data_IF_598501526781
#
_entry.id   IF_598501526781
#
_cell.length_a   1.000
_cell.length_b   1.000
_cell.length_c   1.000
_cell.angle_alpha   90.00
_cell.angle_beta   90.00
_cell.angle_gamma   90.00
#
_symmetry.space_group_name_H-M   'P 1'
#
loop_
_entity.id
_entity.type
_entity.pdbx_description
1 polymer ?
#
# COMPACT_ATOMS: atom_id res chain seq x y z
N UNK A 1 2.22 32.92 27.45
CA UNK A 1 3.58 32.93 26.92
C UNK A 1 3.96 31.83 26.20
N UNK A 2 3.54 32.08 25.13
CA UNK A 2 4.16 30.83 24.44
C UNK A 2 5.43 31.39 23.44
N UNK A 3 6.45 30.65 24.58
CA UNK A 3 7.78 30.27 23.53
C UNK A 3 7.69 30.03 22.23
N UNK A 4 8.30 30.82 21.80
CA UNK A 4 8.33 30.04 20.06
C UNK A 4 10.06 30.27 19.66
N UNK A 5 10.63 29.14 19.28
CA UNK A 5 12.05 29.32 18.75
C UNK A 5 12.01 29.07 17.62
N UNK A 6 12.51 29.96 16.73
CA UNK A 6 12.66 29.88 15.41
C UNK A 6 14.34 29.60 14.93
N UNK A 7 14.29 28.26 14.32
CA UNK A 7 15.92 27.81 13.68
C UNK A 7 15.96 27.79 12.68
N UNK A 8 16.82 29.16 11.71
CA UNK A 8 17.35 28.97 10.94
C UNK A 8 18.43 28.41 10.25
N UNK A 9 18.64 27.67 9.55
CA UNK A 9 19.26 26.50 9.06
C UNK A 9 20.12 27.62 7.86
N UNK A 10 21.43 28.10 8.46
CA UNK A 10 22.23 29.39 6.89
C UNK A 10 23.04 28.42 6.19
N UNK A 11 23.64 26.99 6.30
CA UNK A 11 24.25 26.53 5.86
C UNK A 11 23.58 25.35 4.77
N UNK A 12 24.60 25.19 3.20
CA UNK A 12 23.82 24.39 2.60
C UNK A 12 24.98 23.01 3.39
N UNK A 13 24.39 21.93 3.74
CA UNK A 13 25.15 20.77 4.32
C UNK A 13 23.92 19.84 4.81
N UNK A 14 25.16 18.56 5.55
CA UNK A 14 24.30 17.43 6.70
C UNK A 14 24.65 18.19 7.88
N UNK A 15 23.36 18.46 8.51
CA UNK A 15 23.07 18.63 10.14
C UNK A 15 23.32 17.14 10.60
N UNK A 16 24.28 16.93 11.15
CA UNK A 16 23.84 15.32 12.07
C UNK A 16 23.46 16.10 13.46
N UNK A 17 22.34 15.26 13.90
CA UNK A 17 22.14 15.40 14.88
C UNK A 17 21.56 13.76 16.08
N UNK A 18 22.26 14.12 17.39
CA UNK A 18 21.48 12.71 17.69
C UNK A 18 20.15 12.91 18.46
N UNK A 19 19.31 14.04 18.64
CA UNK A 19 18.09 13.90 19.07
C UNK A 19 17.59 15.62 19.15
N UNK A 20 16.11 16.42 18.25
CA UNK A 20 15.35 17.22 18.08
C UNK A 20 14.48 16.81 19.04
N UNK A 21 14.23 17.32 20.18
CA UNK A 21 12.98 17.17 21.43
C UNK A 21 12.34 18.18 21.48
N UNK A 22 11.68 18.06 21.29
CA UNK A 22 10.09 19.21 21.36
C UNK A 22 9.27 18.76 22.20
N UNK A 23 9.35 18.77 23.87
CA UNK A 23 8.47 17.97 24.54
C UNK A 23 7.46 19.22 25.03
N UNK A 24 7.66 20.88 24.81
CA UNK A 24 6.73 21.83 25.07
C UNK A 24 6.64 22.83 24.35
N UNK A 25 6.11 23.85 23.84
CA UNK A 25 6.33 25.34 23.45
C UNK A 25 6.26 24.67 21.87
N UNK A 26 6.73 25.94 21.10
CA UNK A 26 6.56 26.12 19.75
C UNK A 26 8.23 25.92 19.45
N UNK A 27 8.23 25.13 17.90
CA UNK A 27 9.62 25.38 17.08
C UNK A 27 9.32 24.87 16.14
N UNK A 28 10.08 26.39 15.12
CA UNK A 28 10.05 26.51 13.96
C UNK A 28 11.21 26.04 12.93
N UNK A 29 11.49 25.35 12.62
CA UNK A 29 12.94 24.66 11.63
C UNK A 29 12.83 24.72 10.09
N UNK A 30 13.54 25.82 9.63
CA UNK A 30 13.49 25.80 7.95
C UNK A 30 15.06 26.36 7.36
N UNK A 31 15.38 26.18 6.45
CA UNK A 31 16.44 26.53 5.90
C UNK A 31 16.03 28.05 5.62
N UNK A 32 17.52 29.12 5.57
CA UNK A 32 18.00 30.76 5.05
C UNK A 32 17.00 30.78 3.17
N UNK A 33 16.26 31.48 2.95
CA UNK A 33 15.43 31.49 1.88
C UNK A 33 16.64 31.46 0.69
N UNK A 34 17.75 31.85 1.02
CA UNK A 34 18.92 31.61 -0.35
C UNK A 34 19.07 30.04 -0.45
N UNK A 35 18.55 29.01 0.34
CA UNK A 35 18.90 27.88 -0.21
C UNK A 35 17.91 26.67 -0.42
N UNK A 36 18.12 25.49 -0.82
CA UNK A 36 17.12 25.01 -1.84
C UNK A 36 16.67 23.93 -0.58
N UNK A 37 15.68 22.47 -1.13
CA UNK A 37 15.16 21.71 0.29
C UNK A 37 15.89 20.40 -0.05
N UNK A 38 16.68 20.37 -1.29
CA UNK A 38 17.47 19.53 -1.13
C UNK A 38 19.13 19.83 -0.45
N UNK A 39 19.63 20.75 -0.03
CA UNK A 39 20.83 21.05 -0.12
C UNK A 39 20.81 21.44 1.46
N UNK A 40 19.75 20.96 1.74
CA UNK A 40 20.16 21.13 3.88
C UNK A 40 19.11 19.39 4.03
N UNK A 41 20.18 18.78 4.77
CA UNK A 41 19.93 17.17 5.04
C UNK A 41 19.82 17.49 6.45
N UNK A 42 19.05 16.69 7.35
CA UNK A 42 19.12 16.35 8.50
C UNK A 42 19.11 14.65 8.67
N UNK A 43 20.40 14.22 9.35
CA UNK A 43 20.60 12.58 9.94
C UNK A 43 20.96 12.67 10.73
N UNK A 44 20.30 11.63 11.35
CA UNK A 44 20.72 10.64 12.92
C UNK A 44 22.57 10.71 13.40
N UNK A 45 23.03 11.09 14.31
CA UNK A 45 23.77 10.33 14.54
C UNK A 45 24.47 9.23 14.75
N UNK A 46 25.37 8.83 14.37
CA UNK A 46 25.77 7.53 14.92
C UNK A 46 26.64 7.10 15.69
N UNK A 47 26.31 6.59 17.08
CA UNK A 47 27.27 6.20 18.42
C UNK A 47 28.54 5.22 17.53
N UNK A 48 29.67 6.18 17.71
CA UNK A 48 30.90 5.20 17.44
C UNK A 48 31.79 4.78 18.28
N UNK A 49 31.42 5.13 19.80
CA UNK A 49 31.97 4.70 20.86
C UNK A 49 31.10 4.82 21.78
N UNK A 50 30.87 3.31 22.51
CA UNK A 50 30.30 2.83 23.48
C UNK A 50 30.67 3.62 24.64
N UNK A 51 30.17 3.81 25.83
CA UNK A 51 30.10 4.05 27.07
C UNK A 51 31.00 3.25 27.62
N UNK A 52 31.35 3.02 28.77
CA UNK A 52 32.07 1.68 29.78
C UNK A 52 31.35 0.73 29.58
N UNK A 53 30.55 1.14 30.28
CA UNK A 53 28.89 0.45 30.89
C UNK A 53 28.24 0.12 29.87
N UNK A 54 28.17 0.62 28.53
CA UNK A 54 27.60 -0.22 27.15
C UNK A 54 28.88 -0.93 26.59
N UNK A 55 29.57 -0.71 26.92
CA UNK A 55 30.66 -1.55 26.30
C UNK A 55 31.13 -3.30 27.24
N UNK A 56 30.99 -3.28 28.32
CA UNK A 56 30.48 -4.22 29.41
C UNK A 56 29.12 -4.95 29.11
N UNK A 57 27.86 -4.22 28.65
CA UNK A 57 27.04 -4.86 28.10
C UNK A 57 27.34 -5.43 26.63
N UNK A 58 28.09 -4.79 25.41
CA UNK A 58 28.23 -5.28 24.33
C UNK A 58 29.11 -6.61 24.78
N UNK A 59 30.11 -6.43 25.68
CA UNK A 59 30.93 -7.60 25.84
C UNK A 59 30.43 -8.96 26.45
N UNK A 60 29.00 -8.86 26.74
CA UNK A 60 28.33 -9.93 27.24
C UNK A 60 27.11 -10.33 26.92
N UNK A 61 27.43 -9.59 25.06
CA UNK A 61 26.52 -10.30 24.37
C UNK A 61 25.34 -9.27 24.00
N UNK A 62 25.25 -8.27 24.48
CA UNK A 62 23.63 -7.30 24.23
C UNK A 62 24.16 -6.81 23.11
N UNK A 63 22.74 -6.69 22.28
CA UNK A 63 23.10 -5.83 21.25
C UNK A 63 23.09 -4.51 21.60
N UNK A 64 23.62 -3.26 21.10
CA UNK A 64 23.79 -2.09 21.19
C UNK A 64 23.01 -1.33 19.88
N UNK A 65 22.08 -0.79 20.04
CA UNK A 65 21.51 0.17 19.14
C UNK A 65 22.91 1.45 18.61
N UNK A 66 22.89 1.39 17.40
CA UNK A 66 23.80 2.23 16.58
C UNK A 66 23.56 3.88 17.03
N UNK A 67 22.37 4.14 17.96
CA UNK A 67 21.24 5.12 17.67
C UNK A 67 20.72 5.00 19.23
N UNK A 68 20.84 6.75 19.58
CA UNK A 68 20.11 6.66 21.03
C UNK A 68 19.04 6.69 21.61
N UNK A 69 18.32 7.56 20.36
CA UNK A 69 16.88 7.72 20.33
C UNK A 69 16.25 8.12 18.74
N UNK A 70 14.81 8.32 19.09
CA UNK A 70 14.45 8.86 17.55
C UNK A 70 15.08 10.18 17.30
N UNK A 71 15.14 10.74 15.80
CA UNK A 71 15.61 12.10 15.32
C UNK A 71 15.31 13.16 15.73
N UNK A 72 13.85 13.10 15.56
CA UNK A 72 13.06 13.91 15.76
C UNK A 72 11.43 13.23 16.96
N UNK A 73 11.28 14.04 17.68
CA UNK A 73 10.39 13.80 18.61
C UNK A 73 9.71 14.80 19.03
N UNK A 74 8.44 14.98 18.27
CA UNK A 74 7.39 15.98 19.19
C UNK A 74 6.16 15.65 20.10
N UNK A 75 6.45 15.97 21.36
CA UNK A 75 5.15 15.29 22.73
C UNK A 75 4.93 16.71 23.59
N UNK A 76 4.15 15.81 24.57
CA UNK A 76 3.64 16.71 25.53
C UNK A 76 2.96 18.22 24.81
N UNK A 77 1.97 17.98 23.93
CA UNK A 77 1.72 19.62 23.56
C UNK A 77 2.80 20.04 22.69
N UNK A 78 3.60 20.06 22.93
CA UNK A 78 4.36 20.42 21.68
C UNK A 78 4.23 20.52 20.00
N UNK A 79 4.55 21.76 19.51
CA UNK A 79 4.31 22.49 18.08
C UNK A 79 5.43 22.55 17.39
N UNK A 80 5.53 21.74 16.17
CA UNK A 80 6.73 21.48 15.54
C UNK A 80 6.26 21.85 13.71
N UNK A 81 6.67 22.64 13.72
CA UNK A 81 7.19 23.09 11.96
C UNK A 81 7.88 23.09 11.76
N UNK A 82 8.10 22.30 10.26
CA UNK A 82 9.56 21.99 9.92
C UNK A 82 9.40 22.17 8.56
N UNK A 83 10.47 22.73 7.48
CA UNK A 83 9.78 22.97 6.38
C UNK A 83 11.53 22.54 5.03
N UNK A 84 11.45 22.28 3.71
CA UNK A 84 11.71 23.09 2.89
C UNK A 84 13.21 22.01 3.16
N UNK A 85 13.22 20.68 3.78
CA UNK A 85 14.70 20.06 4.05
C UNK A 85 14.70 18.49 3.81
N UNK A 86 15.72 18.09 3.28
CA UNK A 86 15.84 16.43 3.89
C UNK A 86 16.04 15.94 4.96
N UNK A 87 15.31 14.86 5.31
CA UNK A 87 15.59 13.83 6.67
C UNK A 87 16.04 12.72 5.88
N UNK A 88 17.36 12.52 6.22
CA UNK A 88 17.34 11.08 5.74
C UNK A 88 17.26 9.88 6.90
N UNK A 89 16.69 8.83 6.54
CA UNK A 89 16.51 7.37 7.37
C UNK A 89 18.11 7.16 8.33
N UNK A 90 18.04 6.34 9.22
CA UNK A 90 18.98 5.85 9.72
C UNK A 90 20.32 5.00 8.80
N UNK A 91 21.33 4.98 9.18
CA UNK A 91 22.15 3.84 8.20
C UNK A 91 21.87 2.35 8.16
N UNK A 92 21.70 2.01 9.76
CA UNK A 92 21.61 0.69 9.92
C UNK A 92 20.06 0.09 10.76
N UNK A 93 19.73 -0.98 10.35
CA UNK A 93 18.49 -1.28 11.08
C UNK A 93 18.49 -0.87 12.70
N UNK A 94 17.67 0.11 13.54
CA UNK A 94 17.66 0.14 14.54
C UNK A 94 16.12 -0.16 15.25
N UNK A 95 16.39 0.01 16.67
CA UNK A 95 14.77 0.00 17.12
C UNK A 95 13.82 1.24 17.49
N UNK A 96 14.74 2.24 17.24
CA UNK A 96 13.71 3.70 17.16
C UNK A 96 13.24 4.31 15.98
N UNK A 97 12.02 4.93 15.61
CA UNK A 97 11.31 5.33 14.87
C UNK A 97 12.35 6.50 14.17
N UNK A 98 12.32 7.02 13.10
CA UNK A 98 13.14 8.20 12.69
C UNK A 98 12.14 9.39 13.24
N UNK A 99 11.03 8.97 13.30
CA UNK A 99 10.17 10.70 14.09
C UNK A 99 8.86 9.58 14.91
N UNK A 100 9.02 10.45 15.62
CA UNK A 100 7.66 10.36 17.15
C UNK A 100 6.91 11.55 17.19
N UNK A 101 5.47 11.22 17.28
CA UNK A 101 4.77 12.57 16.86
C UNK A 101 3.63 11.91 18.13
N UNK A 102 3.64 12.82 19.29
CA UNK A 102 3.04 11.76 20.39
C UNK A 102 2.35 12.50 21.52
N UNK A 103 1.59 12.29 22.46
CA UNK A 103 1.06 12.98 23.47
C UNK A 103 0.00 14.58 22.99
N UNK A 104 -0.56 14.71 22.04
CA UNK A 104 -1.62 15.97 21.87
C UNK A 104 -0.66 16.58 21.15
N UNK A 105 0.63 16.04 20.66
CA UNK A 105 1.53 17.23 19.96
C UNK A 105 0.36 17.34 18.39
N UNK A 106 1.41 18.56 18.21
CA UNK A 106 0.60 19.36 16.93
C UNK A 106 2.20 19.27 15.96
N UNK A 107 1.59 18.88 14.68
CA UNK A 107 3.15 19.47 13.50
C UNK A 107 3.04 19.62 12.62
N UNK A 108 3.61 20.06 11.33
CA UNK A 108 3.22 20.58 10.33
C UNK A 108 5.01 20.57 9.68
N UNK A 109 4.34 19.44 8.57
CA UNK A 109 5.94 19.19 7.89
C UNK A 109 5.65 19.71 6.16
N UNK A 110 6.31 20.51 5.90
CA UNK A 110 6.14 21.11 4.30
C UNK A 110 7.25 21.02 3.51
N UNK A 111 7.01 20.83 2.15
CA UNK A 111 8.29 20.20 1.34
C UNK A 111 9.70 19.47 1.99
N UNK A 112 8.93 18.71 2.41
CA UNK A 112 10.00 17.30 3.54
C UNK A 112 10.15 16.53 2.68
N UNK A 113 11.71 15.69 2.06
CA UNK A 113 12.06 15.06 1.52
C UNK A 113 12.69 14.08 2.23
N UNK A 114 11.55 12.44 2.47
CA UNK A 114 11.98 11.41 2.95
C UNK A 114 12.99 10.52 2.17
N UNK A 115 14.18 10.21 3.02
CA UNK A 115 15.17 9.08 1.73
C UNK A 115 15.80 8.35 2.54
N UNK A 116 16.48 7.26 1.82
CA UNK A 116 17.46 6.01 2.87
C UNK A 116 18.40 7.06 2.94
N UNK A 117 19.30 6.46 4.09
CA UNK A 117 20.49 6.94 4.14
C UNK A 117 21.85 6.58 2.91
N UNK A 118 21.98 7.87 2.81
CA UNK A 118 23.40 7.62 1.38
C UNK A 118 24.00 6.36 1.77
N UNK A 119 24.45 6.67 3.05
CA UNK A 119 25.59 4.70 3.09
C UNK A 119 24.90 3.66 3.71
N UNK A 120 23.37 3.65 3.43
CA UNK A 120 22.47 2.25 3.66
C UNK A 120 22.88 1.43 2.72
N UNK A 121 23.02 -0.19 3.21
CA UNK A 121 23.06 -1.46 2.21
C UNK A 121 21.84 -1.02 1.56
N UNK A 122 22.12 -1.03 0.41
CA UNK A 122 20.67 -1.30 -0.86
C UNK A 122 20.34 -2.82 -0.51
N UNK A 123 20.81 -3.76 -0.02
CA UNK A 123 20.27 -4.68 -0.11
C UNK A 123 19.61 -5.32 1.21
N UNK A 124 19.97 -3.94 2.68
CA UNK A 124 19.35 -3.94 3.60
C UNK A 124 17.70 -3.69 3.47
N UNK A 125 16.87 -3.81 4.56
CA UNK A 125 15.51 -3.59 4.49
C UNK A 125 15.19 -2.65 6.22
N UNK A 126 14.57 -1.70 6.03
CA UNK A 126 14.24 -1.10 7.09
C UNK A 126 13.35 -1.64 7.95
N UNK A 127 13.38 -1.94 9.22
CA UNK A 127 12.50 -2.56 9.95
C UNK A 127 11.39 -1.22 10.69
N UNK A 128 11.42 -0.25 10.65
CA UNK A 128 11.02 0.77 11.02
C UNK A 128 10.60 1.87 10.51
N UNK A 129 9.40 2.64 10.42
CA UNK A 129 9.21 4.00 9.65
C UNK A 129 10.05 4.75 10.26
N UNK A 130 9.58 5.97 8.87
CA UNK A 130 10.12 7.55 8.44
C UNK A 130 9.18 7.93 10.07
N UNK A 131 7.87 7.64 9.76
CA UNK A 131 7.00 8.77 10.75
C UNK A 131 5.83 7.98 11.72
N UNK A 132 6.42 7.96 13.08
CA UNK A 132 5.48 6.84 13.69
C UNK A 132 4.17 7.96 14.37
N UNK A 133 3.01 7.80 14.33
CA UNK A 133 2.41 8.83 15.13
C UNK A 133 1.40 8.37 15.87
N UNK A 134 1.35 8.71 17.52
CA UNK A 134 0.56 7.94 18.08
C UNK A 134 -0.37 9.03 18.76
N UNK A 135 -0.68 10.04 18.78
CA UNK A 135 -1.73 11.08 19.40
C UNK A 135 -1.63 12.09 19.10
N UNK A 136 -2.20 13.43 18.52
CA UNK A 136 -2.46 14.33 18.29
C UNK A 136 -2.89 14.89 16.68
N UNK A 137 -2.34 15.96 16.13
CA UNK A 137 -2.67 16.23 15.13
C UNK A 137 -1.83 16.56 14.15
N UNK A 138 -1.50 16.71 13.04
CA UNK A 138 -0.41 16.55 12.36
C UNK A 138 -0.93 16.46 10.91
N UNK A 139 0.00 17.71 10.16
CA UNK A 139 -0.28 17.96 8.83
C UNK A 139 1.30 17.51 7.72
N UNK A 140 1.17 17.01 6.87
CA UNK A 140 2.57 17.03 5.99
C UNK A 140 1.68 17.63 4.34
N UNK A 141 2.29 18.70 3.87
CA UNK A 141 2.27 19.20 2.64
C UNK A 141 3.19 19.33 1.88
N UNK A 142 3.14 19.00 0.73
CA UNK A 142 4.38 18.03 -0.45
C UNK A 142 5.55 17.27 0.39
N UNK A 143 4.70 16.53 0.96
CA UNK A 143 6.30 16.04 1.30
C UNK A 143 6.58 14.67 0.43
N UNK A 144 7.60 14.19 0.01
CA UNK A 144 7.98 13.58 -0.62
C UNK A 144 8.73 12.09 0.35
N UNK A 145 8.46 10.85 -0.17
CA UNK A 145 9.05 9.69 0.89
C UNK A 145 9.76 9.09 -0.97
N UNK A 146 10.80 8.80 -0.89
CA UNK A 146 11.18 8.37 -1.39
C UNK A 146 11.76 6.78 -1.78
N UNK A 147 12.11 6.49 -3.20
CA UNK A 147 12.15 4.52 -2.86
C UNK A 147 13.42 4.28 -1.59
N UNK A 148 12.03 3.21 -0.27
CA UNK A 148 12.72 2.71 0.44
C UNK A 148 12.16 1.30 0.44
N UNK A 149 13.24 0.33 1.12
CA UNK A 149 12.30 -0.81 0.92
C UNK A 149 12.43 -1.19 2.67
N UNK A 150 11.33 -1.72 3.22
CA UNK A 150 10.42 -2.17 4.68
C UNK A 150 10.38 -3.01 4.71
N UNK A 151 11.20 -3.66 5.71
CA UNK A 151 10.40 -5.62 6.39
C UNK A 151 9.92 -5.05 7.37
N UNK A 152 8.70 -5.59 7.00
CA UNK A 152 7.24 -5.37 8.06
C UNK A 152 7.02 -3.87 9.24
N UNK A 153 7.01 -2.90 8.33
CA UNK A 153 6.98 -1.83 8.56
C UNK A 153 6.34 -1.41 7.55
N UNK A 154 5.36 0.04 7.62
CA UNK A 154 5.07 0.83 6.78
C UNK A 154 6.27 2.28 6.88
N UNK A 155 5.88 2.76 5.73
CA UNK A 155 6.58 4.10 5.75
C UNK A 155 6.47 5.34 6.64
N UNK A 156 4.77 5.34 6.60
CA UNK A 156 4.42 6.17 7.88
C UNK A 156 3.15 5.10 8.81
N UNK A 157 3.33 5.44 10.22
CA UNK A 157 2.32 4.86 10.84
C UNK A 157 1.34 5.39 11.75
N UNK A 158 0.65 5.04 11.94
CA UNK A 158 -0.67 5.53 12.96
C UNK A 158 -0.78 4.92 13.77
N UNK A 159 -0.72 5.17 15.07
CA UNK A 159 -1.16 3.69 16.03
C UNK A 159 -2.52 4.87 17.49
N UNK A 160 -3.37 4.50 17.38
CA UNK A 160 -4.00 5.13 18.68
C UNK A 160 -5.17 4.05 19.11
N UNK A 161 -5.36 3.78 20.34
CA UNK A 161 -6.11 3.10 21.05
C UNK A 161 -6.39 3.67 22.68
N UNK A 162 -8.09 3.72 22.60
CA UNK A 162 -8.41 3.90 24.05
C UNK A 162 -7.84 3.35 24.73
N UNK A 163 -7.68 4.28 25.79
CA UNK A 163 -6.72 3.96 27.09
C UNK A 163 -5.16 4.05 26.99
N UNK A 164 -4.82 4.42 25.98
CA UNK A 164 -3.17 5.25 25.38
C UNK A 164 -3.42 6.18 26.47
N UNK A 165 -1.81 6.72 27.22
CA UNK A 165 -1.86 8.45 27.50
C UNK A 165 -1.64 8.91 26.34
N UNK A 166 -3.08 10.15 26.18
CA UNK A 166 -3.13 10.88 26.08
C UNK A 166 -2.84 12.40 26.54
N UNK A 167 -2.33 13.22 26.58
CA UNK A 167 -1.98 14.38 28.07
C UNK A 167 -2.66 15.49 28.08
N UNK A 168 -3.31 15.28 28.84
CA UNK A 168 -4.06 16.19 29.42
C UNK A 168 -5.30 17.05 28.51
N UNK A 169 -6.19 16.07 27.52
CA UNK A 169 -7.36 16.50 26.72
C UNK A 169 -8.21 15.63 26.85
N UNK A 170 -9.44 16.30 27.34
CA UNK A 170 -10.76 16.02 27.40
C UNK A 170 -11.05 15.41 26.25
N UNK A 171 -10.67 15.75 24.82
CA UNK A 171 -10.74 14.96 23.78
C UNK A 171 -9.82 15.07 23.09
N UNK A 172 -9.37 14.08 22.80
CA UNK A 172 -7.74 13.77 21.85
C UNK A 172 -7.94 14.10 20.58
N UNK A 173 -7.34 14.90 19.72
CA UNK A 173 -7.37 14.75 18.45
C UNK A 173 -6.63 13.75 17.90
N UNK A 174 -7.08 12.77 16.50
CA UNK A 174 -6.21 11.78 16.15
C UNK A 174 -6.19 12.10 15.09
N UNK A 175 -5.50 13.33 13.91
CA UNK A 175 -5.48 13.37 12.79
C UNK A 175 -4.47 13.68 12.34
N UNK A 176 -4.32 12.79 10.87
CA UNK A 176 -3.27 13.04 10.14
C UNK A 176 -3.78 13.29 8.86
N UNK A 177 -2.92 14.59 8.25
CA UNK A 177 -3.45 14.81 7.11
C UNK A 177 -2.81 15.29 6.37
N UNK A 178 -2.69 14.85 4.83
CA UNK A 178 -1.75 14.52 3.87
C UNK A 178 -2.48 15.47 2.90
N UNK A 179 -1.56 16.33 2.37
CA UNK A 179 -1.90 17.43 1.16
C UNK A 179 -0.81 17.48 0.30
N UNK A 180 -0.85 17.14 -1.37
CA UNK A 180 0.15 17.13 -2.25
C UNK A 180 0.95 16.00 -1.82
N UNK A 181 1.27 15.06 -1.06
CA UNK A 181 1.99 13.99 -0.91
C UNK A 181 2.47 13.34 -1.66
N UNK A 182 3.60 12.84 -2.40
CA UNK A 182 4.29 11.68 -3.22
C UNK A 182 4.90 10.38 -2.33
N UNK A 183 4.22 9.41 -3.10
CA UNK A 183 4.98 7.92 -2.27
C UNK A 183 5.25 7.26 -3.05
N UNK A 184 6.71 7.39 -3.86
CA UNK A 184 7.09 6.47 -4.60
C UNK A 184 8.14 4.78 -4.46
N UNK A 185 7.98 4.09 -5.02
CA UNK A 185 8.34 2.74 -4.86
C UNK A 185 8.85 2.62 -3.59
N UNK A 186 8.02 2.53 -2.60
CA UNK A 186 7.63 2.31 -1.27
C UNK A 186 7.18 0.41 -1.36
N UNK A 187 8.28 -0.34 -1.19
CA UNK A 187 8.60 -1.78 -1.43
C UNK A 187 7.92 -2.17 0.29
N UNK A 188 7.24 -3.12 0.60
CA UNK A 188 7.65 -3.71 1.79
C UNK A 188 7.39 -5.80 1.42
N UNK A 189 8.27 -6.16 2.66
CA UNK A 189 8.41 -8.01 2.29
C UNK A 189 7.21 -8.63 2.39
N UNK A 190 6.91 -7.80 3.82
CA UNK A 190 5.40 -8.78 4.09
C UNK A 190 4.06 -7.76 4.65
N UNK A 191 2.71 -8.44 4.94
CA UNK A 191 2.00 -7.54 5.40
C UNK A 191 0.94 -6.12 5.21
N UNK A 192 0.38 -5.68 5.64
CA UNK A 192 -0.83 -4.69 5.36
C UNK A 192 -0.25 -2.99 5.60
N UNK A 193 -0.29 -2.40 4.51
CA UNK A 193 0.07 -0.94 4.66
C UNK A 193 1.71 -0.82 3.87
N UNK A 194 2.39 -0.30 2.76
CA UNK A 194 3.43 -0.33 2.69
C UNK A 194 3.92 1.06 2.75
N UNK A 195 3.28 2.00 1.83
CA UNK A 195 3.09 3.48 2.29
C UNK A 195 2.57 4.12 3.92
N UNK A 196 1.61 3.86 4.12
CA UNK A 196 0.55 3.94 4.77
C UNK A 196 -0.04 3.23 5.97
N UNK A 197 0.18 3.05 6.99
CA UNK A 197 -0.64 1.68 8.34
C UNK A 197 -1.08 2.88 9.50
N UNK A 198 -2.61 3.15 8.89
CA UNK A 198 -3.22 4.09 9.95
C UNK A 198 -4.08 3.06 11.23
N UNK A 199 -4.22 3.20 12.64
CA UNK A 199 -4.95 2.74 13.21
C UNK A 199 -5.61 3.74 14.12
N UNK A 200 -7.10 3.67 14.41
CA UNK A 200 -8.14 4.88 15.22
C UNK A 200 -7.13 6.03 15.18
N UNK A 201 -7.18 6.59 13.69
CA UNK A 201 -6.81 8.18 13.09
C UNK A 201 -7.91 8.32 12.10
N UNK A 202 -8.17 9.62 12.60
CA UNK A 202 -8.83 10.31 11.00
C UNK A 202 -7.87 10.54 10.44
N UNK A 203 -8.18 9.68 8.68
CA UNK A 203 -7.03 10.05 7.92
C UNK A 203 -7.63 11.10 6.48
N UNK A 204 -6.93 11.90 6.29
CA UNK A 204 -7.11 13.09 5.50
C UNK A 204 -6.21 12.49 3.82
N UNK A 205 -6.16 12.20 2.77
CA UNK A 205 -5.72 12.43 2.11
C UNK A 205 -5.82 13.38 0.55
N UNK A 206 -5.62 14.29 0.30
CA UNK A 206 -6.14 15.36 -0.48
C UNK A 206 -4.85 15.59 -1.46
N UNK A 207 -5.04 15.33 -3.04
CA UNK A 207 -3.89 15.77 -4.15
C UNK A 207 -2.84 14.60 -3.94
N UNK A 208 -2.73 13.84 -3.40
CA UNK A 208 -1.62 12.67 -3.03
C UNK A 208 -1.26 11.98 -4.01
N UNK A 209 -0.16 11.51 -4.26
CA UNK A 209 0.12 10.55 -5.43
C UNK A 209 1.08 9.12 -4.72
N UNK A 210 0.06 8.32 -5.21
CA UNK A 210 1.08 7.00 -4.77
C UNK A 210 1.53 5.87 -5.93
N UNK A 211 2.62 5.59 -5.95
CA UNK A 211 2.82 5.01 -7.11
C UNK A 211 4.41 4.36 -6.99
N UNK A 212 4.16 3.10 -7.83
CA UNK A 212 4.88 1.73 -8.03
C UNK A 212 5.55 1.99 -9.56
N UNK A 213 6.74 2.02 -10.27
CA UNK A 213 6.89 2.17 -11.52
C UNK A 213 7.69 0.79 -12.02
N UNK A 214 8.20 -0.24 -10.48
CA UNK A 214 8.65 -1.35 -11.10
C UNK A 214 8.21 -2.55 -10.01
N UNK A 215 7.41 -3.52 -10.75
CA UNK A 215 7.51 -4.79 -9.97
C UNK A 215 8.37 -5.17 -9.53
N UNK A 216 8.43 -4.93 -7.74
CA UNK A 216 9.02 -5.69 -6.67
C UNK A 216 9.27 -7.14 -7.05
N UNK A 217 10.75 -7.13 -7.36
CA UNK A 217 11.22 -8.61 -7.53
C UNK A 217 10.83 -9.45 -6.29
N UNK A 218 10.29 -9.08 -5.26
CA UNK A 218 10.31 -9.36 -3.71
C UNK A 218 8.94 -10.14 -4.03
N UNK A 219 8.11 -9.77 -4.71
CA UNK A 219 6.82 -10.19 -4.58
C UNK A 219 6.38 -11.46 -5.57
N UNK A 220 7.30 -11.82 -6.51
CA UNK A 220 7.46 -13.16 -7.09
C UNK A 220 7.60 -14.62 -6.17
N UNK A 221 8.31 -14.21 -4.90
CA UNK A 221 8.48 -15.32 -4.38
C UNK A 221 7.59 -15.90 -3.14
N UNK A 222 6.31 -15.69 -3.41
CA UNK A 222 5.65 -16.79 -2.31
C UNK A 222 6.15 -17.96 -1.98
N UNK A 223 7.21 -18.91 -1.66
CA UNK A 223 7.39 -19.93 -1.14
C UNK A 223 6.73 -20.12 0.20
N UNK A 224 6.23 -20.62 0.10
CA UNK A 224 4.92 -21.80 1.10
C UNK A 224 5.51 -22.39 1.88
N UNK A 225 6.28 -21.94 2.55
CA UNK A 225 7.45 -22.88 3.33
C UNK A 225 6.14 -23.33 4.66
N UNK A 226 6.02 -24.59 4.21
CA UNK A 226 5.53 -25.65 5.12
C UNK A 226 6.39 -25.63 6.42
N UNK A 227 6.37 -25.00 7.76
CA UNK A 227 7.02 -25.57 8.83
C UNK A 227 6.04 -25.64 9.33
N UNK A 228 6.20 -27.22 10.09
CA UNK A 228 4.83 -27.97 10.36
C UNK A 228 5.05 -27.22 12.12
N UNK A 229 4.46 -26.18 12.80
CA UNK A 229 4.22 -25.90 14.07
C UNK A 229 2.52 -25.77 14.25
N UNK A 230 2.15 -26.82 14.61
CA UNK A 230 0.43 -26.87 14.56
C UNK A 230 -0.12 -25.63 15.93
N UNK A 231 -0.06 -24.53 15.01
CA UNK A 231 -1.31 -23.72 15.65
C UNK A 231 -2.41 -23.98 14.59
N UNK A 232 -3.65 -24.05 14.99
CA UNK A 232 -4.74 -24.43 14.29
C UNK A 232 -5.26 -22.81 13.73
N UNK A 233 -4.13 -22.48 12.57
CA UNK A 233 -4.94 -21.39 11.38
C UNK A 233 -6.13 -23.07 10.93
N UNK A 234 -7.36 -22.52 11.21
CA UNK A 234 -8.93 -22.93 10.61
C UNK A 234 -8.19 -22.59 9.04
N UNK A 235 -8.27 -24.14 8.28
CA UNK A 235 -7.97 -24.03 6.55
C UNK A 235 -9.24 -23.10 6.26
N UNK A 236 -9.13 -22.24 5.69
CA UNK A 236 -10.42 -21.88 4.84
C UNK A 236 -10.55 -22.93 3.81
N UNK A 237 -11.99 -23.77 3.91
CA UNK A 237 -12.06 -24.78 2.95
C UNK A 237 -12.08 -24.32 1.79
N UNK A 238 -11.49 -24.25 0.35
CA UNK A 238 -11.42 -24.53 -1.00
C UNK A 238 -12.46 -24.83 -1.19
N UNK A 239 -13.98 -24.45 -1.23
CA UNK A 239 -14.72 -24.89 -2.14
C UNK A 239 -14.94 -23.45 -2.72
N UNK A 240 -14.34 -23.76 -4.32
CA UNK A 240 -14.39 -22.90 -5.18
C UNK A 240 -15.96 -22.04 -5.26
N UNK A 241 -16.39 -21.25 -5.10
CA UNK A 241 -17.47 -20.76 -5.43
C UNK A 241 -18.47 -21.12 -6.64
N UNK A 242 -19.44 -21.25 -7.03
CA UNK A 242 -20.01 -22.11 -7.93
C UNK A 242 -20.05 -21.02 -8.94
N UNK A 243 -20.19 -21.10 -10.21
CA UNK A 243 -20.12 -19.74 -11.10
C UNK A 243 -21.60 -19.11 -10.83
N UNK A 244 -21.45 -17.83 -11.38
CA UNK A 244 -22.13 -16.88 -11.19
C UNK A 244 -23.55 -16.88 -12.09
N UNK A 245 -24.62 -17.28 -11.27
CA UNK A 245 -25.52 -16.79 -12.09
C UNK A 245 -26.92 -16.04 -12.31
N UNK A 246 -26.66 -14.94 -11.70
CA UNK A 246 -26.95 -13.58 -12.56
C UNK A 246 -26.08 -12.23 -12.37
N UNK A 247 -26.60 -11.56 -13.19
CA UNK A 247 -25.58 -10.45 -13.97
C UNK A 247 -25.20 -9.73 -12.72
N UNK A 248 -25.88 -9.45 -11.34
CA UNK A 248 -25.15 -9.14 -10.23
C UNK A 248 -24.07 -9.71 -9.26
N UNK A 249 -24.17 -11.11 -9.89
CA UNK A 249 -23.16 -11.75 -9.22
C UNK A 249 -21.86 -11.57 -9.82
N UNK A 250 -21.75 -10.83 -11.56
CA UNK A 250 -20.78 -10.24 -12.02
C UNK A 250 -20.13 -8.98 -11.48
N UNK A 251 -20.41 -8.63 -10.82
CA UNK A 251 -19.79 -6.99 -10.23
C UNK A 251 -18.70 -7.44 -8.91
N UNK A 252 -18.99 -9.02 -8.56
CA UNK A 252 -18.18 -8.93 -7.46
C UNK A 252 -17.56 -10.45 -7.34
N UNK A 253 -16.46 -10.58 -8.21
CA UNK A 253 -15.50 -12.06 -8.19
C UNK A 253 -14.74 -11.55 -7.56
N UNK A 254 -14.96 -12.54 -6.07
CA UNK A 254 -13.79 -12.87 -5.20
C UNK A 254 -12.29 -13.27 -6.03
N UNK A 255 -11.26 -11.82 -5.67
CA UNK A 255 -9.98 -12.59 -6.25
C UNK A 255 -9.41 -13.20 -4.88
N UNK A 256 -8.90 -14.30 -5.77
CA UNK A 256 -8.02 -15.25 -4.77
C UNK A 256 -7.23 -14.57 -3.85
N UNK A 257 -7.26 -14.55 -2.57
CA UNK A 257 -7.20 -13.26 -1.62
C UNK A 257 -5.62 -13.00 -1.46
N UNK A 258 -5.93 -12.06 -1.25
CA UNK A 258 -4.53 -11.05 -0.96
C UNK A 258 -4.74 -9.88 0.42
N UNK A 259 -3.96 -10.09 1.32
CA UNK A 259 -4.10 -9.53 2.44
C UNK A 259 -3.20 -7.86 2.73
N UNK A 260 -2.72 -8.03 1.17
CA UNK A 260 -2.55 -6.36 1.29
C UNK A 260 -2.51 -5.17 1.10
N UNK A 261 -1.73 -3.91 1.74
CA UNK A 261 -2.21 -2.54 0.36
C UNK A 261 -1.10 -1.81 0.58
N UNK A 262 -1.36 -1.36 -0.24
CA UNK A 262 -0.05 0.32 0.20
C UNK A 262 -0.52 1.44 0.99
N UNK A 263 -2.05 1.49 1.16
CA UNK A 263 -2.80 2.15 2.43
C UNK A 263 -3.32 1.53 2.86
N UNK A 264 -3.50 1.07 4.19
CA UNK A 264 -3.98 0.47 5.21
C UNK A 264 -4.72 1.64 6.40
N UNK A 265 -6.04 1.77 6.45
CA UNK A 265 -7.01 2.11 7.05
C UNK A 265 -7.65 1.26 8.38
N UNK A 266 -7.47 1.18 9.37
CA UNK A 266 -8.23 0.73 10.68
C UNK A 266 -8.25 1.31 11.54
N UNK A 267 -9.46 0.64 12.39
CA UNK A 267 -10.17 0.96 13.88
C UNK A 267 -9.96 -0.37 14.62
N UNK A 268 -9.76 -0.03 15.71
CA UNK A 268 -10.09 -1.63 17.04
C UNK A 268 -11.59 -2.33 17.09
N UNK A 269 -11.14 -3.33 16.75
CA UNK A 269 -12.46 -4.35 16.01
C UNK A 269 -13.53 -4.45 17.39
N UNK A 270 -13.09 -4.32 18.49
CA UNK A 270 -14.27 -4.00 19.65
C UNK A 270 -15.30 -3.02 19.39
N UNK A 271 -15.01 -2.07 18.95
CA UNK A 271 -15.77 -0.47 18.87
C UNK A 271 -16.24 -0.42 17.52
N UNK A 272 -17.37 0.26 17.47
CA UNK A 272 -18.29 0.88 16.21
C UNK A 272 -17.13 1.86 15.57
N UNK A 273 -17.00 1.85 14.51
CA UNK A 273 -16.59 2.98 13.45
C UNK A 273 -16.84 4.01 13.83
N UNK A 274 -15.73 4.72 14.46
CA UNK A 274 -16.14 6.18 15.05
C UNK A 274 -15.44 7.24 13.93
N UNK A 275 -14.42 6.74 13.70
CA UNK A 275 -13.28 7.47 12.94
C UNK A 275 -14.01 7.42 11.59
N UNK A 276 -13.41 8.67 10.86
CA UNK A 276 -13.93 9.23 9.59
C UNK A 276 -12.77 9.83 8.67
N UNK A 277 -12.37 8.97 7.73
CA UNK A 277 -11.22 9.10 6.94
C UNK A 277 -12.07 9.99 5.64
N UNK A 278 -10.72 10.59 5.00
CA UNK A 278 -11.35 11.06 3.42
C UNK A 278 -10.41 11.11 2.69
N UNK A 279 -10.42 10.33 1.59
CA UNK A 279 -9.48 10.72 0.28
C UNK A 279 -10.10 11.32 -0.44
N UNK A 280 -9.58 12.44 -1.04
CA UNK A 280 -10.01 13.47 -2.13
C UNK A 280 -9.13 14.48 -3.30
N UNK A 281 -9.76 15.17 -3.67
CA UNK A 281 -8.70 15.88 -4.98
C UNK A 281 -8.58 14.85 -5.90
N UNK A 282 -7.46 15.35 -6.66
CA UNK A 282 -6.40 14.83 -7.62
C UNK A 282 -5.57 13.41 -7.41
N UNK A 283 -6.30 13.04 -5.92
CA UNK A 283 -5.28 11.76 -5.28
C UNK A 283 -5.12 10.42 -6.10
N UNK A 284 -4.07 9.94 -6.64
CA UNK A 284 -3.83 8.99 -7.44
C UNK A 284 -3.41 7.62 -7.12
N UNK A 285 -3.47 6.86 -7.54
CA UNK A 285 -2.98 5.33 -6.94
C UNK A 285 -2.79 4.53 -8.38
N UNK A 286 -1.09 4.25 -8.77
CA UNK A 286 -0.78 4.16 -9.64
C UNK A 286 -0.11 2.74 -9.93
N UNK A 287 -0.15 1.82 -10.24
CA UNK A 287 0.54 0.84 -10.61
C UNK A 287 0.78 -0.26 -9.56
N UNK A 288 0.07 -0.18 -8.39
CA UNK A 288 -0.03 -0.90 -7.26
C UNK A 288 -0.09 -2.49 -7.42
N UNK A 289 0.73 -3.25 -7.16
CA UNK A 289 0.30 -4.69 -7.65
C UNK A 289 -0.26 -5.46 -6.37
N UNK A 290 0.27 -4.96 -5.35
CA UNK A 290 -0.32 -5.81 -4.38
C UNK A 290 -1.46 -4.89 -3.67
N UNK A 291 -2.22 -4.23 -4.56
CA UNK A 291 -3.24 -3.22 -4.39
C UNK A 291 -3.46 -2.28 -3.57
N UNK A 292 -3.80 -1.25 -3.11
CA UNK A 292 -4.01 0.21 -3.02
C UNK A 292 -4.58 0.25 -2.04
N UNK A 293 -5.55 -0.22 -1.34
CA UNK A 293 -6.74 0.28 -0.18
C UNK A 293 -6.90 -0.99 0.46
N UNK A 294 -6.79 -0.66 1.82
CA UNK A 294 -7.02 -1.56 2.79
C UNK A 294 -7.79 -0.93 4.04
N UNK A 295 -9.42 -1.50 4.17
CA UNK A 295 -10.20 -1.03 5.40
C UNK A 295 -10.46 -1.93 5.93
N UNK A 296 -10.50 -1.43 7.14
CA UNK A 296 -11.45 -2.78 8.21
C UNK A 296 -12.25 -1.69 9.56
N UNK A 297 -13.01 -1.70 9.97
CA UNK A 297 -13.59 -1.59 10.56
C UNK A 297 -13.63 0.02 11.02
N UNK A 298 -13.89 0.76 9.71
CA UNK A 298 -13.30 2.21 9.48
C UNK A 298 -14.88 2.66 8.86
N UNK A 299 -15.15 4.17 8.74
CA UNK A 299 -15.53 4.82 7.72
C UNK A 299 -14.75 5.79 6.52
N UNK A 300 -14.77 5.40 5.87
CA UNK A 300 -14.11 6.44 4.82
C UNK A 300 -15.47 7.27 3.52
N UNK A 301 -14.94 8.56 3.74
CA UNK A 301 -15.31 9.07 1.95
C UNK A 301 -14.22 8.96 0.99
N UNK A 302 -14.94 8.83 -0.34
CA UNK A 302 -13.62 8.41 -1.56
C UNK A 302 -14.68 9.69 -2.56
N UNK A 303 -13.53 10.46 -2.85
CA UNK A 303 -13.84 11.50 -3.40
C UNK A 303 -14.02 11.32 -5.33
N UNK A 304 -15.32 11.77 -6.05
CA UNK A 304 -15.16 11.34 -7.46
C UNK A 304 -14.08 11.53 -7.84
N UNK A 305 -13.02 12.59 -7.59
CA UNK A 305 -11.98 13.09 -8.84
C UNK A 305 -10.83 12.10 -8.34
N UNK A 306 -10.46 11.32 -7.27
CA UNK A 306 -9.73 10.08 -7.13
C UNK A 306 -9.20 8.87 -8.03
N UNK A 307 -8.29 9.02 -8.47
CA UNK A 307 -7.63 8.03 -9.64
C UNK A 307 -7.41 6.57 -9.26
N UNK A 308 -7.73 5.72 -9.69
CA UNK A 308 -7.30 4.18 -10.18
C UNK A 308 -6.52 4.06 -10.91
N UNK A 309 -5.51 3.61 -11.16
CA UNK A 309 -4.45 3.28 -12.75
C UNK A 309 -3.61 2.11 -12.75
N UNK A 310 -3.48 1.25 -13.57
CA UNK A 310 -2.73 0.18 -13.53
C UNK A 310 -2.91 -0.70 -12.36
N UNK A 311 -3.35 -0.59 -11.26
CA UNK A 311 -3.48 -1.50 -10.38
C UNK A 311 -3.89 -3.57 -10.48
N UNK A 312 -2.81 -3.61 -11.25
CA UNK A 312 -3.22 -5.29 -11.39
C UNK A 312 -2.14 -6.01 -10.51
N UNK A 313 -2.23 -6.96 -10.56
CA UNK A 313 -1.81 -8.44 -9.85
C UNK A 313 -0.88 -9.05 -11.19
N UNK A 314 0.26 -9.31 -11.01
CA UNK A 314 1.06 -10.26 -12.34
C UNK A 314 0.20 -11.25 -12.50
N UNK A 315 -0.04 -11.00 -13.50
CA UNK A 315 -0.45 -12.53 -14.34
C UNK A 315 0.43 -13.67 -14.51
N UNK A 316 -0.55 -14.67 -13.76
CA UNK A 316 0.39 -16.41 -13.72
C UNK A 316 0.82 -16.48 -15.92
N UNK A 317 2.34 -17.09 -15.55
CA UNK A 317 2.70 -17.41 -16.79
C UNK A 317 1.58 -18.11 -17.68
N UNK A 318 0.63 -19.02 -16.97
CA UNK A 318 -0.34 -19.84 -17.98
C UNK A 318 -1.78 -18.81 -18.48
N UNK A 319 -1.48 -17.29 -18.34
CA UNK A 319 -2.33 -16.47 -19.05
C UNK A 319 -1.85 -15.86 -19.95
N UNK A 320 -0.37 -15.63 -20.49
CA UNK A 320 0.01 -15.93 -21.25
C UNK A 320 0.67 -16.59 -22.55
N UNK A 321 0.27 -17.99 -21.78
CA UNK A 321 0.09 -19.12 -22.96
C UNK A 321 -1.08 -18.85 -24.55
N UNK A 322 -0.28 -18.50 -25.77
CA UNK A 322 -1.39 -18.96 -27.12
C UNK A 322 -1.99 -19.95 -26.90
N UNK A 323 -3.46 -19.61 -27.55
CA UNK A 323 -3.81 -20.86 -26.94
C UNK A 323 -3.10 -22.01 -28.49
N UNK A 324 -3.12 -23.08 -28.05
CA UNK A 324 -2.18 -24.03 -28.84
C UNK A 324 -2.78 -24.63 -30.31
N UNK A 325 -2.16 -24.03 -31.52
CA UNK A 325 -2.55 -24.57 -32.87
C UNK A 325 -3.59 -25.82 -32.59
N UNK A 326 -4.95 -26.17 -33.07
CA UNK A 326 -5.85 -26.72 -32.92
C UNK A 326 -5.52 -28.45 -33.88
N UNK A 327 -4.53 -29.31 -32.81
CA UNK A 327 -4.64 -30.85 -33.10
C UNK A 327 -5.80 -30.97 -33.98
N UNK A 328 -6.15 -31.45 -35.11
CA UNK A 328 -7.33 -31.81 -36.04
C UNK A 328 -7.10 -33.68 -35.30
N UNK A 329 -8.56 -34.08 -34.89
CA UNK A 329 -8.51 -35.12 -34.47
C UNK A 329 -8.29 -36.08 -35.95
N UNK A 330 -7.27 -37.25 -35.54
CA UNK A 330 -6.49 -38.67 -36.69
C UNK A 330 -7.22 -39.86 -35.86
N UNK A 331 -8.56 -40.71 -36.40
CA UNK A 331 -9.18 -41.88 -36.26
C UNK A 331 -8.86 -42.64 -37.43
N UNK A 332 -7.93 -44.00 -37.61
CA UNK A 332 -8.45 -44.87 -38.15
C UNK A 332 -7.37 -45.28 -39.23
N UNK A 333 -6.31 -46.12 -38.76
CA UNK A 333 -6.03 -47.34 -39.85
C UNK A 333 -5.81 -47.38 -41.44
N UNK A 334 -4.27 -47.29 -41.66
CA UNK A 334 -3.65 -48.75 -42.27
C UNK A 334 -2.50 -48.77 -42.32
N UNK A 335 -2.20 -50.03 -42.93
CA UNK A 335 -0.93 -50.41 -42.68
C UNK A 335 0.23 -50.15 -44.49
N UNK A 336 1.74 -49.99 -44.10
CA UNK A 336 2.42 -50.64 -44.70
C UNK A 336 3.36 -49.56 -45.85
N UNK A 337 4.68 -49.53 -45.92
CA UNK A 337 5.68 -49.59 -47.18
C UNK A 337 6.13 -48.46 -47.89
N UNK A 338 7.67 -47.89 -47.38
CA UNK A 338 8.88 -47.65 -48.43
C UNK A 338 9.26 -46.01 -48.40
N UNK A 339 9.88 -45.57 -47.67
CA UNK A 339 11.11 -44.79 -48.19
C UNK A 339 10.98 -43.78 -49.10
N UNK A 340 11.34 -42.58 -48.67
CA UNK A 340 12.78 -41.63 -49.25
C UNK A 340 12.61 -40.04 -48.95
N UNK A 341 14.09 -40.28 -48.59
CA UNK A 341 14.11 -38.73 -48.26
C UNK A 341 13.62 -37.68 -49.69
N UNK A 342 13.53 -36.51 -49.23
CA UNK A 342 13.93 -35.18 -49.72
C UNK A 342 13.59 -34.24 -48.94
N UNK A 343 14.63 -32.85 -48.76
CA UNK A 343 14.59 -31.66 -48.59
C UNK A 343 14.38 -30.74 -49.82
N UNK A 344 13.60 -29.66 -49.46
CA UNK A 344 13.74 -28.51 -50.18
C UNK A 344 13.02 -27.34 -48.93
N UNK A 345 14.24 -26.46 -48.78
CA UNK A 345 13.45 -24.75 -48.58
C UNK A 345 12.74 -24.13 -49.77
N UNK A 346 12.04 -22.94 -48.79
CA UNK A 346 12.16 -21.86 -49.32
C UNK A 346 10.33 -21.11 -49.53
N UNK A 347 10.81 -19.80 -49.40
CA UNK A 347 10.14 -19.04 -50.05
C UNK A 347 8.67 -18.17 -49.65
N UNK A 348 8.21 -17.30 -48.97
CA UNK A 348 7.37 -16.18 -48.88
C UNK A 348 6.78 -15.75 -49.67
N UNK A 349 5.50 -15.55 -49.44
CA UNK A 349 4.63 -15.00 -50.29
C UNK A 349 3.64 -14.36 -49.62
N UNK A 350 3.60 -13.23 -49.31
CA UNK A 350 2.47 -12.29 -48.51
C UNK A 350 1.60 -11.60 -50.11
N UNK A 351 -0.18 -12.14 -49.73
CA UNK A 351 -0.58 -11.19 -50.79
C UNK A 351 -1.90 -11.19 -50.09
N UNK A 352 -2.76 -10.07 -50.10
CA UNK A 352 -4.14 -9.53 -49.71
C UNK A 352 -4.40 -9.02 -51.02
N UNK A 353 -5.76 -9.74 -51.11
CA UNK A 353 -6.85 -9.69 -51.86
C UNK A 353 -8.16 -10.86 -51.74
N UNK A 354 -8.98 -10.71 -51.07
CA UNK A 354 -10.09 -9.78 -51.85
C UNK A 354 -11.20 -10.51 -51.64
N UNK A 355 -12.39 -10.71 -51.55
CA UNK A 355 -14.07 -11.15 -50.89
C UNK A 355 -14.41 -12.77 -50.92
N UNK A 356 -15.39 -12.88 -50.36
CA UNK A 356 -16.42 -13.75 -50.77
C UNK A 356 -16.46 -15.32 -51.12
N UNK A 357 -16.99 -15.68 -50.56
CA UNK A 357 -17.26 -16.90 -50.04
C UNK A 357 -18.09 -17.54 -48.84
N UNK A 358 -19.12 -17.26 -48.83
CA UNK A 358 -20.19 -17.86 -47.48
C UNK A 358 -20.71 -19.25 -48.02
N UNK A 359 -20.32 -20.33 -47.39
CA UNK A 359 -21.11 -21.90 -47.02
C UNK A 359 -20.80 -21.90 -45.79
N UNK A 360 -22.01 -21.79 -44.98
CA UNK A 360 -22.83 -23.11 -43.70
C UNK A 360 -21.26 -23.76 -43.42
N UNK A 361 -20.83 -22.91 -42.47
CA UNK A 361 -20.81 -23.57 -41.06
C UNK A 361 -22.04 -23.37 -40.22
N UNK A 362 -22.39 -24.16 -39.66
CA UNK A 362 -23.31 -24.52 -38.63
C UNK A 362 -22.89 -24.10 -37.07
N UNK A 363 -23.57 -22.74 -36.83
CA UNK A 363 -22.84 -22.46 -35.77
C UNK A 363 -23.59 -22.90 -34.63
N UNK A 364 -22.60 -23.61 -34.05
CA UNK A 364 -22.66 -24.38 -32.68
C UNK A 364 -23.14 -23.92 -31.87
N UNK A 365 -23.36 -22.55 -31.82
CA UNK A 365 -23.74 -21.50 -30.62
C UNK A 365 -25.45 -21.01 -30.86
N UNK A 366 -25.80 -21.53 -31.75
CA UNK A 366 -27.29 -20.78 -32.46
C UNK A 366 -28.21 -21.15 -30.99
N UNK A 367 -27.81 -21.56 -29.57
CA UNK A 367 -28.86 -21.65 -28.79
C UNK A 367 -28.65 -21.53 -27.52
N UNK A 368 -27.19 -20.71 -27.49
CA UNK A 368 -27.17 -19.55 -26.18
C UNK A 368 -27.07 -18.32 -26.65
N UNK A 369 -27.87 -17.49 -25.31
CA UNK A 369 -28.38 -16.24 -25.14
C UNK A 369 -27.17 -15.36 -25.74
N UNK A 370 -27.55 -13.99 -26.41
CA UNK A 370 -26.53 -12.98 -26.91
C UNK A 370 -25.89 -12.47 -25.71
N UNK A 371 -25.94 -12.56 -24.48
CA UNK A 371 -25.64 -11.82 -22.92
C UNK A 371 -24.35 -12.85 -23.09
N UNK A 372 -24.23 -13.83 -23.71
CA UNK A 372 -22.96 -14.62 -23.95
C UNK A 372 -21.65 -14.93 -24.79
N UNK A 373 -22.12 -14.27 -26.02
CA UNK A 373 -21.11 -14.06 -27.05
C UNK A 373 -20.17 -12.78 -26.83
N UNK A 374 -19.48 -12.86 -26.22
CA UNK A 374 -18.39 -11.50 -25.62
C UNK A 374 -17.42 -12.13 -24.33
N UNK A 375 -17.42 -13.29 -24.03
CA UNK A 375 -16.95 -13.51 -22.45
C UNK A 375 -15.28 -13.84 -22.77
N UNK A 376 -14.62 -12.43 -23.33
CA UNK A 376 -13.01 -12.60 -23.20
C UNK A 376 -11.89 -11.31 -23.52
N UNK A 377 -12.57 -10.43 -22.82
CA UNK A 377 -11.80 -9.20 -22.87
C UNK A 377 -12.03 -8.74 -21.49
N UNK A 378 -13.29 -8.45 -20.93
CA UNK A 378 -13.49 -7.43 -19.60
C UNK A 378 -13.23 -8.24 -17.84
N UNK A 379 -14.05 -9.31 -17.82
CA UNK A 379 -14.07 -10.07 -16.63
C UNK A 379 -13.00 -10.81 -16.02
N UNK A 380 -11.83 -11.43 -17.40
CA UNK A 380 -10.36 -12.01 -16.55
C UNK A 380 -9.77 -11.05 -16.22
N UNK A 381 -9.77 -9.72 -16.60
CA UNK A 381 -9.29 -8.45 -16.29
C UNK A 381 -9.51 -7.89 -14.93
N UNK A 382 -10.67 -8.46 -13.79
CA UNK A 382 -11.15 -8.01 -13.35
C UNK A 382 -10.66 -8.80 -11.75
N UNK A 383 -10.34 -10.22 -12.63
CA UNK A 383 -9.84 -10.84 -11.17
C UNK A 383 -8.38 -10.86 -10.57
N UNK A 384 -7.32 -10.13 -11.93
CA UNK A 384 -6.18 -9.37 -11.10
C UNK A 384 -6.49 -8.28 -10.91
N UNK A 385 -7.22 -6.99 -10.71
CA UNK A 385 -7.67 -5.56 -10.23
C UNK A 385 -7.50 -5.58 -8.49
N UNK A 386 -6.88 -5.04 -7.80
CA UNK A 386 -6.02 -4.62 -6.52
C UNK A 386 -6.35 -3.25 -6.03
N UNK A 387 -7.80 -2.86 -5.92
CA UNK A 387 -7.69 -1.17 -6.10
C UNK A 387 -8.41 -1.08 -4.26
N UNK A 388 -9.20 -1.59 -3.87
CA UNK A 388 -9.59 -2.01 -2.51
C UNK A 388 -10.01 -3.11 -2.30
N UNK A 389 -9.71 -3.84 -0.94
CA UNK A 389 -9.78 -4.52 0.23
C UNK A 389 -10.95 -4.20 1.47
N UNK A 390 -11.84 -4.45 1.40
CA UNK A 390 -13.11 -4.29 2.78
C UNK A 390 -13.17 -5.26 3.17
N UNK A 391 -13.14 -4.89 4.99
CA UNK A 391 -13.38 -5.80 5.94
C UNK A 391 -14.64 -5.29 6.17
N UNK A 392 -15.24 -6.49 7.39
CA UNK A 392 -16.32 -5.99 8.62
C UNK A 392 -16.51 -4.90 8.80
N UNK A 393 -17.70 -3.80 9.57
CA UNK A 393 -17.59 -3.02 10.50
C UNK A 393 -17.11 -1.57 9.59
N UNK A 394 -16.96 -1.58 7.85
CA UNK A 394 -16.23 -1.08 7.30
C UNK A 394 -17.29 -0.06 6.71
N UNK A 395 -17.44 1.09 6.33
CA UNK A 395 -18.10 1.76 5.40
C UNK A 395 -17.60 2.45 4.66
N UNK A 396 -18.10 2.65 2.72
CA UNK A 396 -17.59 3.26 2.43
C UNK A 396 -18.15 4.44 1.73
N UNK A 397 -18.31 5.71 1.35
CA UNK A 397 -19.28 6.79 1.16
C UNK A 397 -18.58 7.15 -0.24
N UNK A 398 -18.92 7.08 -1.68
CA UNK A 398 -18.46 6.67 -2.95
C UNK A 398 -19.76 7.34 -3.52
N UNK A 399 -18.99 8.41 -4.36
CA UNK A 399 -20.02 8.41 -6.03
C UNK A 399 -19.87 7.55 -7.31
N UNK A 400 -20.78 6.97 -7.12
CA UNK A 400 -21.13 5.41 -7.87
C UNK A 400 -20.88 6.08 -9.28
N UNK A 401 -20.64 6.80 -10.11
CA UNK A 401 -19.89 7.24 -11.05
C UNK A 401 -18.92 7.73 -11.54
N UNK A 402 -17.83 7.65 -10.28
CA UNK A 402 -16.69 8.67 -10.21
C UNK A 402 -15.42 7.48 -10.69
N UNK A 403 -15.79 6.10 -10.91
CA UNK A 403 -14.59 5.55 -11.02
C UNK A 403 -13.96 5.23 -12.69
N UNK A 404 -13.65 5.72 -13.06
CA UNK A 404 -12.40 5.99 -14.01
C UNK A 404 -11.07 5.41 -14.08
N UNK A 405 -10.62 4.76 -14.77
CA UNK A 405 -9.22 4.14 -15.12
C UNK A 405 -9.03 4.87 -16.11
N UNK A 406 -7.98 6.07 -16.14
CA UNK A 406 -7.77 6.77 -17.10
C UNK A 406 -8.53 7.26 -18.24
N UNK A 407 -9.98 7.85 -17.37
CA UNK A 407 -11.45 7.85 -18.62
C UNK A 407 -12.18 6.74 -19.48
N UNK A 408 -11.74 5.04 -19.21
CA UNK A 408 -12.21 4.67 -19.66
C UNK A 408 -13.15 3.85 -18.66
N UNK A 409 -14.86 4.23 -19.11
CA UNK A 409 -15.80 3.86 -18.33
C UNK A 409 -16.13 2.37 -18.29
N UNK A 410 -15.37 1.78 -18.40
CA UNK A 410 -15.90 -0.04 -18.22
C UNK A 410 -15.13 -0.32 -17.00
N UNK A 411 -16.18 -0.33 -16.03
CA UNK A 411 -16.31 -0.75 -14.99
C UNK A 411 -15.63 -0.77 -13.66
N UNK A 412 -16.61 -0.15 -12.77
CA UNK A 412 -16.71 -0.30 -10.89
C UNK A 412 -15.46 -0.20 -10.59
N UNK A 413 -15.32 0.45 -9.35
CA UNK A 413 -14.28 0.34 -7.89
C UNK A 413 -14.61 -0.68 -7.96
N UNK A 414 -13.61 -1.90 -7.94
CA UNK A 414 -13.02 -2.87 -7.42
C UNK A 414 -12.81 -3.36 -6.42
N UNK A 415 -13.83 -3.38 -5.25
CA UNK A 415 -13.60 -3.95 -4.36
C UNK A 415 -13.88 -4.98 -3.93
N UNK A 416 -13.06 -5.79 -3.11
CA UNK A 416 -12.82 -7.14 -2.73
C UNK A 416 -13.43 -7.20 -1.16
N UNK A 417 -14.72 -7.44 -0.60
CA UNK A 417 -14.97 -8.11 0.53
C UNK A 417 -14.42 -8.83 1.04
N UNK A 418 -13.73 -8.92 2.47
CA UNK A 418 -13.23 -9.52 2.59
C UNK A 418 -13.82 -10.23 4.20
N UNK A 419 -13.38 -11.66 4.99
CA UNK A 419 -14.17 -12.33 6.10
C UNK A 419 -12.93 -11.77 7.60
N UNK A 420 -12.61 -10.41 7.08
CA UNK A 420 -11.67 -10.19 8.35
C UNK A 420 -12.61 -9.32 9.09
N UNK A 421 -12.16 -9.09 10.84
CA UNK A 421 -13.56 -9.40 11.10
C UNK A 421 -15.08 -10.16 11.45
N UNK A 422 -14.85 -10.78 10.34
CA UNK A 422 -16.43 -11.69 10.70
C UNK A 422 -16.28 -12.37 12.16
N UNK A 423 -15.47 -12.68 13.12
CA UNK A 423 -15.35 -13.98 14.26
C UNK A 423 -15.40 -12.40 15.36
N UNK A 424 -15.15 -11.09 14.83
CA UNK A 424 -14.85 -10.60 16.37
C UNK A 424 -16.23 -9.76 17.00
N UNK A 425 -16.58 -9.84 17.95
CA UNK A 425 -17.71 -9.69 18.52
C UNK A 425 -17.51 -8.28 19.27
N UNK A 426 -18.75 -7.24 18.76
CA UNK A 426 -18.89 -5.69 19.27
C UNK A 426 -19.07 -5.79 20.28
N UNK A 427 -18.56 -4.77 21.26
CA UNK A 427 -19.40 -4.20 22.34
C UNK A 427 -20.83 -3.48 22.20
N UNK A 428 -21.62 -4.06 22.71
CA UNK A 428 -23.55 -3.51 22.93
C UNK A 428 -23.80 -3.88 21.40
N UNK A 429 -23.83 -5.06 20.77
CA UNK A 429 -24.44 -5.27 19.90
C UNK A 429 -24.61 -7.10 19.64
N UNK A 430 -25.54 -7.76 19.37
CA UNK A 430 -25.44 -9.28 19.39
C UNK A 430 -25.47 -9.75 18.52
N UNK A 431 -25.32 -8.96 17.01
CA UNK A 431 -24.68 -9.40 15.72
C UNK A 431 -23.40 -8.70 15.12
N UNK A 432 -22.82 -9.68 14.32
CA UNK A 432 -21.44 -8.76 14.19
C UNK A 432 -21.89 -7.53 12.62
N UNK A 433 -20.89 -7.20 13.12
CA UNK A 433 -21.41 -5.56 12.13
C UNK A 433 -21.40 -6.23 10.20
N UNK A 434 -22.07 -5.35 9.78
CA UNK A 434 -22.50 -5.96 8.23
C UNK A 434 -20.88 -6.09 7.47
N UNK A 435 -20.58 -6.97 6.81
CA UNK A 435 -19.55 -7.09 5.44
C UNK A 435 -19.48 -5.84 4.53
N UNK A 436 -18.54 -4.83 5.06
CA UNK A 436 -18.33 -3.51 4.17
C UNK A 436 -19.67 -2.96 3.50
N UNK A 437 -19.90 -1.91 3.90
CA UNK A 437 -21.29 -1.24 3.59
C UNK A 437 -20.91 -0.13 2.21
N UNK A 438 -21.07 -0.24 1.19
CA UNK A 438 -21.16 0.94 0.19
C UNK A 438 -22.06 2.02 0.01
N UNK A 439 -21.89 3.27 0.32
CA UNK A 439 -23.31 4.35 0.04
C UNK A 439 -22.62 5.34 -0.75
#
# INVERSE_FOLDING_TARGET
NDIEWNITLQYEGTYIETQIHIPFGKVSISPASTLTSESVIIRPKIITKLLPEQQEEANIGFLMSAYESPLITCEILGQLSISDLVIEHFQDPNRYNLIQLNHGAVSEFTGIIFRPNAKHNSDAKYTIPYINILSGTHTFTNVQIEQTQFDNSPSVKTYFQTGMIDYFQDKPTQDATFIECTFTNIDRAQGVGAAIESHGFNLIITDCTFQLTAPSSSSATYKLNKRNNQQKIHSILNDAPPPPKTAADILLVETCGWNQAYVRIDENGQEQPHKQSIINGSTKFSGIQTGALSLYNTKITIDQSVIFAGNMAPLPETALSKPLEAHQPVEGNSTNTTKYNINSNNTNFITNEGEEQQEDEEDEWAGIEPLLRGYTSATENTLYRRNIICGHGSEITADSESFSEDGIQRQSLWILKTGEGSQVSYTGKDQPPNQCLLT
#
